data_IF_076560332493
#
_entry.id   IF_076560332493
#
_cell.length_a   1.000
_cell.length_b   1.000
_cell.length_c   1.000
_cell.angle_alpha   90.00
_cell.angle_beta   90.00
_cell.angle_gamma   90.00
#
_symmetry.space_group_name_H-M   'P 1'
#
loop_
_entity.id
_entity.type
_entity.pdbx_description
1 polymer ?
#
# COMPACT_ATOMS: atom_id res chain seq x y z
N UNK A 1 -7.21 37.82 33.08
CA UNK A 1 -7.89 36.76 33.94
C UNK A 1 -6.91 35.95 34.24
N UNK A 2 -5.89 35.62 35.10
CA UNK A 2 -4.89 34.16 35.46
C UNK A 2 -6.05 32.89 35.89
N UNK A 3 -5.97 32.05 35.04
CA UNK A 3 -6.61 30.69 35.76
C UNK A 3 -5.29 30.46 36.45
N UNK A 4 -6.50 30.47 37.71
CA UNK A 4 -5.55 29.53 38.99
C UNK A 4 -4.90 28.33 39.03
N UNK A 5 -3.77 27.72 39.15
CA UNK A 5 -2.90 26.89 38.81
C UNK A 5 -3.81 25.79 38.44
N UNK A 6 -4.55 25.37 39.49
CA UNK A 6 -5.20 24.42 40.20
C UNK A 6 -6.03 23.76 38.35
N UNK A 7 -7.09 24.83 38.11
CA UNK A 7 -7.20 24.72 36.86
C UNK A 7 -6.47 24.35 35.52
N UNK A 8 -5.27 25.08 35.51
CA UNK A 8 -4.52 24.45 34.42
C UNK A 8 -3.65 23.14 34.49
N UNK A 9 -3.63 22.83 35.66
CA UNK A 9 -3.06 21.39 35.95
C UNK A 9 -4.32 20.54 35.28
N UNK A 10 -5.55 20.92 35.87
CA UNK A 10 -6.86 19.82 34.90
C UNK A 10 -6.72 19.80 33.66
N UNK A 11 -6.93 21.21 33.44
CA UNK A 11 -6.59 21.31 31.97
C UNK A 11 -5.78 20.28 31.07
N UNK A 12 -4.55 20.34 31.44
CA UNK A 12 -3.08 19.67 30.79
C UNK A 12 -3.13 18.28 31.30
N UNK A 13 -4.04 17.62 32.54
CA UNK A 13 -4.40 16.01 32.56
C UNK A 13 -4.90 15.77 31.88
N UNK A 14 -6.03 16.47 31.75
CA UNK A 14 -7.65 16.04 30.60
C UNK A 14 -6.58 15.89 28.87
N UNK A 15 -6.13 16.90 28.67
CA UNK A 15 -5.22 17.00 27.51
C UNK A 15 -4.03 16.00 27.10
N UNK A 16 -3.09 15.49 28.11
CA UNK A 16 -2.36 14.78 28.14
C UNK A 16 -3.56 13.25 27.99
N UNK A 17 -4.15 12.90 28.83
CA UNK A 17 -5.48 11.63 28.81
C UNK A 17 -6.16 11.65 27.19
N UNK A 18 -6.37 12.92 26.78
CA UNK A 18 -6.98 13.32 25.49
C UNK A 18 -5.96 12.35 24.64
N UNK A 19 -4.59 13.13 24.66
CA UNK A 19 -3.81 12.58 23.63
C UNK A 19 -3.10 11.34 23.74
N UNK A 20 -3.27 11.15 24.77
CA UNK A 20 -2.59 9.39 25.30
C UNK A 20 -3.61 7.85 24.81
N UNK A 21 -4.87 8.18 24.86
CA UNK A 21 -6.13 7.52 24.88
C UNK A 21 -6.94 7.82 23.55
N UNK A 22 -6.69 8.93 23.28
CA UNK A 22 -7.51 9.20 21.71
C UNK A 22 -6.30 9.55 20.54
N UNK A 23 -5.09 9.33 20.98
CA UNK A 23 -4.14 9.40 19.19
C UNK A 23 -2.79 7.94 19.88
N UNK A 24 -2.20 8.24 21.09
CA UNK A 24 -1.25 7.68 20.90
C UNK A 24 -1.09 5.94 20.79
N UNK A 25 -2.47 5.99 21.61
CA UNK A 25 -2.86 4.48 22.11
C UNK A 25 -3.55 3.27 20.73
N UNK A 26 -4.46 4.45 20.21
CA UNK A 26 -4.98 3.39 18.79
C UNK A 26 -3.51 3.47 17.55
N UNK A 27 -2.86 4.40 17.58
CA UNK A 27 -1.16 4.32 17.27
C UNK A 27 -0.51 2.99 17.36
N UNK A 28 -0.53 3.38 19.20
CA UNK A 28 0.26 1.97 19.34
C UNK A 28 -0.16 0.68 18.95
N UNK A 29 -1.55 0.47 19.14
CA UNK A 29 -2.36 -0.61 19.08
C UNK A 29 -2.06 -1.21 17.56
N UNK A 30 -2.28 0.02 16.48
CA UNK A 30 -2.23 -0.08 15.05
C UNK A 30 -0.91 -0.86 14.65
N UNK A 31 -0.08 -0.50 15.46
CA UNK A 31 1.90 -0.73 15.08
C UNK A 31 1.91 -2.43 15.95
N UNK A 32 1.24 -2.25 16.78
CA UNK A 32 1.57 -3.89 17.69
C UNK A 32 0.56 -5.12 16.73
N UNK A 33 -0.45 -4.51 16.71
CA UNK A 33 -1.86 -5.40 15.74
C UNK A 33 -1.10 -6.02 14.39
N UNK A 34 -0.50 -4.99 13.93
CA UNK A 34 -0.04 -5.38 12.51
C UNK A 34 1.35 -5.80 12.23
N UNK A 35 2.18 -5.79 13.29
CA UNK A 35 3.44 -6.31 13.44
C UNK A 35 4.48 -6.04 12.55
N UNK A 36 4.32 -4.91 12.42
CA UNK A 36 5.25 -3.98 11.13
C UNK A 36 6.62 -4.74 10.73
N UNK A 37 6.92 -4.75 12.35
CA UNK A 37 8.55 -5.19 12.16
C UNK A 37 8.77 -6.90 11.88
N UNK A 38 7.92 -7.57 11.61
CA UNK A 38 8.00 -9.19 11.49
C UNK A 38 7.90 -9.36 10.03
N UNK A 39 8.77 -10.61 9.94
CA UNK A 39 8.91 -11.09 8.85
C UNK A 39 7.95 -11.85 8.08
N UNK A 40 7.90 -11.47 6.57
CA UNK A 40 7.37 -12.44 6.35
C UNK A 40 7.63 -13.25 5.01
N UNK A 41 7.49 -14.46 4.80
CA UNK A 41 8.35 -15.27 3.98
C UNK A 41 8.04 -14.84 2.52
N UNK A 42 8.77 -14.75 1.45
CA UNK A 42 8.61 -14.39 -0.07
C UNK A 42 8.18 -15.11 -0.40
N UNK A 43 7.14 -15.41 -1.67
CA UNK A 43 6.59 -16.07 -2.01
C UNK A 43 6.19 -15.82 -3.48
N UNK A 44 6.20 -16.96 -4.33
CA UNK A 44 5.63 -16.81 -5.75
C UNK A 44 3.97 -16.29 -5.77
N UNK A 45 3.43 -15.56 -6.71
CA UNK A 45 2.16 -15.37 -6.61
C UNK A 45 1.67 -16.23 -7.98
N UNK A 46 2.32 -15.50 -9.11
CA UNK A 46 1.93 -16.11 -10.27
C UNK A 46 2.99 -15.84 -11.65
N UNK A 47 3.05 -16.38 -12.51
CA UNK A 47 4.02 -16.62 -13.85
C UNK A 47 5.12 -15.82 -12.86
N UNK A 48 5.61 -14.30 -13.65
CA UNK A 48 7.16 -13.84 -12.51
C UNK A 48 6.65 -12.49 -11.82
N UNK A 49 5.63 -13.18 -11.05
CA UNK A 49 5.28 -12.29 -10.13
C UNK A 49 5.61 -12.87 -8.19
N UNK A 50 6.44 -11.82 -7.66
CA UNK A 50 6.82 -12.47 -6.07
C UNK A 50 6.19 -11.20 -5.30
N UNK A 51 5.79 -12.06 -3.99
CA UNK A 51 5.71 -10.97 -2.55
C UNK A 51 6.90 -10.87 -2.10
N UNK A 52 7.10 -9.72 -1.83
CA UNK A 52 8.99 -9.47 -0.87
C UNK A 52 8.50 -8.62 0.30
N UNK A 53 7.36 -7.98 0.45
CA UNK A 53 7.08 -6.64 1.62
C UNK A 53 6.74 -7.58 2.83
N UNK A 54 7.05 -6.78 3.84
CA UNK A 54 6.45 -7.08 5.51
C UNK A 54 4.98 -7.81 5.69
N UNK A 55 4.61 -8.30 6.75
CA UNK A 55 3.69 -9.11 6.84
C UNK A 55 2.57 -7.95 6.53
N UNK A 56 2.07 -7.17 6.63
CA UNK A 56 0.97 -6.20 6.01
C UNK A 56 1.51 -4.81 4.97
N UNK A 57 2.87 -4.48 4.89
CA UNK A 57 3.37 -3.12 4.23
C UNK A 57 3.68 -4.73 3.21
N UNK A 58 3.50 -4.38 2.22
CA UNK A 58 3.33 -5.62 0.90
C UNK A 58 4.52 -4.71 -0.29
N UNK A 59 5.04 -5.25 -0.54
CA UNK A 59 6.03 -5.24 -1.98
C UNK A 59 5.79 -6.22 -2.63
N UNK A 60 5.81 -6.02 -3.88
CA UNK A 60 5.75 -6.93 -4.81
C UNK A 60 7.24 -6.69 -5.89
N UNK A 61 7.81 -8.19 -6.77
CA UNK A 61 8.51 -7.87 -7.56
C UNK A 61 8.21 -8.85 -8.68
N UNK A 62 8.32 -7.81 -9.83
CA UNK A 62 8.33 -8.35 -11.17
C UNK A 62 9.29 -8.85 -12.17
N UNK A 63 9.29 -9.75 -12.30
CA UNK A 63 10.33 -10.77 -13.25
C UNK A 63 10.66 -9.98 -14.23
N UNK A 64 11.80 -9.68 -14.84
CA UNK A 64 11.65 -9.84 -16.77
C UNK A 64 13.28 -9.62 -16.86
N UNK A 65 13.66 -10.13 -18.41
CA UNK A 65 15.07 -10.33 -18.11
C UNK A 65 15.57 -9.24 -18.94
N UNK A 66 15.48 -7.93 -19.08
CA UNK A 66 16.21 -7.09 -19.10
C UNK A 66 16.01 -6.68 -17.53
N UNK A 67 15.72 -6.79 -16.45
CA UNK A 67 15.61 -6.49 -15.27
C UNK A 67 14.04 -6.77 -14.75
N UNK A 68 14.49 -5.84 -13.41
CA UNK A 68 13.30 -6.44 -12.42
C UNK A 68 12.57 -5.31 -12.37
N UNK A 69 10.97 -5.31 -11.83
CA UNK A 69 9.82 -3.59 -11.18
C UNK A 69 10.29 -4.19 -9.90
N UNK A 70 9.86 -3.04 -9.26
CA UNK A 70 9.49 -3.72 -7.42
C UNK A 70 8.54 -1.95 -7.28
N UNK A 71 7.06 -3.11 -6.76
CA UNK A 71 6.09 -2.12 -6.21
C UNK A 71 6.16 -2.03 -5.26
N UNK A 72 6.04 -0.76 -4.69
CA UNK A 72 5.73 -0.41 -2.99
C UNK A 72 7.41 -0.39 -2.28
N UNK A 73 7.30 0.23 -1.98
CA UNK A 73 8.80 0.52 -0.63
C UNK A 73 8.59 0.17 0.91
N UNK A 74 7.20 -0.01 1.33
CA UNK A 74 6.99 -0.05 2.58
C UNK A 74 7.58 0.87 3.67
N UNK A 75 7.29 0.99 4.74
CA UNK A 75 8.34 1.52 5.61
C UNK A 75 9.54 2.11 5.67
N UNK A 76 10.30 2.90 6.11
CA UNK A 76 11.68 3.07 6.23
C UNK A 76 12.01 2.08 6.74
N UNK A 77 11.88 0.79 7.46
CA UNK A 77 12.42 -0.12 7.95
C UNK A 77 12.38 -1.59 7.26
N UNK A 78 11.15 -1.39 6.19
CA UNK A 78 11.17 -2.29 5.26
C UNK A 78 12.00 -2.43 4.06
N UNK A 79 12.76 -1.68 3.86
CA UNK A 79 13.44 -1.56 2.73
C UNK A 79 14.56 -2.72 3.05
N UNK A 80 15.41 -2.76 4.09
CA UNK A 80 16.28 -4.13 4.38
C UNK A 80 15.85 -5.40 4.04
N UNK A 81 14.27 -5.65 4.72
CA UNK A 81 13.19 -6.50 4.64
C UNK A 81 13.23 -6.68 3.10
N UNK A 82 13.09 -6.39 2.44
CA UNK A 82 12.59 -6.36 0.91
C UNK A 82 13.80 -7.23 0.20
N UNK A 83 14.96 -6.04 0.50
CA UNK A 83 16.34 -6.46 0.02
C UNK A 83 16.68 -7.86 0.23
N UNK A 84 16.62 -8.63 1.63
CA UNK A 84 16.78 -9.92 2.17
C UNK A 84 15.89 -10.60 1.46
N UNK A 85 14.39 -10.42 1.44
CA UNK A 85 13.32 -11.06 0.99
C UNK A 85 13.81 -11.54 -0.85
N UNK A 86 14.16 -10.79 -1.41
CA UNK A 86 14.70 -10.56 -3.11
C UNK A 86 15.74 -11.52 -3.47
N UNK A 87 16.86 -11.63 -2.18
CA UNK A 87 18.00 -12.51 -2.01
C UNK A 87 17.61 -13.62 -1.57
N UNK A 88 16.33 -13.81 -0.73
CA UNK A 88 16.47 -14.89 -0.27
C UNK A 88 15.09 -16.12 -1.57
N UNK A 89 14.88 -15.09 -2.70
CA UNK A 89 14.31 -15.86 -3.99
C UNK A 89 15.47 -16.47 -4.27
N UNK A 90 16.69 -15.72 -4.52
CA UNK A 90 17.67 -16.09 -5.74
C UNK A 90 18.25 -15.00 -6.37
N UNK A 91 17.04 -13.89 -6.23
CA UNK A 91 17.37 -12.75 -7.15
C UNK A 91 18.27 -11.73 -6.46
N UNK A 92 19.06 -10.71 -7.15
CA UNK A 92 19.66 -9.25 -7.09
C UNK A 92 18.94 -8.36 -6.99
N UNK A 93 19.04 -7.43 -5.88
CA UNK A 93 18.27 -6.11 -5.64
C UNK A 93 19.18 -5.07 -6.53
N UNK A 94 20.27 -5.18 -7.02
CA UNK A 94 21.52 -4.68 -8.31
C UNK A 94 20.39 -5.16 -9.37
N UNK A 95 19.51 -6.17 -9.90
CA UNK A 95 18.75 -6.39 -11.12
C UNK A 95 17.23 -5.70 -11.19
N UNK A 96 16.81 -4.77 -9.99
CA UNK A 96 15.89 -3.81 -9.99
C UNK A 96 16.16 -2.79 -10.70
N UNK A 97 15.60 -2.32 -12.20
CA UNK A 97 15.60 -1.49 -12.59
C UNK A 97 14.68 -0.02 -12.85
N UNK A 98 13.60 -0.45 -12.16
CA UNK A 98 12.25 0.51 -11.79
C UNK A 98 11.33 -0.15 -10.41
N UNK A 99 11.72 1.27 -9.85
CA UNK A 99 10.54 1.13 -8.49
C UNK A 99 9.22 2.05 -9.09
N UNK A 100 8.50 1.82 -8.40
CA UNK A 100 6.99 2.25 -8.70
C UNK A 100 6.12 2.17 -7.22
N UNK A 101 6.16 3.87 -7.21
CA UNK A 101 5.47 4.41 -6.33
C UNK A 101 3.78 4.32 -6.06
N UNK A 102 3.27 3.93 -5.23
CA UNK A 102 1.80 4.31 -5.30
C UNK A 102 0.85 5.09 -4.38
N UNK A 103 1.34 5.44 -3.50
CA UNK A 103 0.77 6.65 -2.71
C UNK A 103 2.20 7.19 -1.95
N UNK A 104 2.48 8.51 -1.19
CA UNK A 104 3.32 9.30 -0.46
C UNK A 104 3.18 8.80 0.65
N UNK A 105 2.54 7.93 1.15
CA UNK A 105 2.65 7.75 3.05
C UNK A 105 4.06 7.32 3.23
N UNK A 106 4.21 7.37 4.21
CA UNK A 106 5.26 6.67 5.26
C UNK A 106 5.61 5.21 4.98
N UNK A 107 4.39 4.74 5.28
CA UNK A 107 4.36 3.02 5.16
C UNK A 107 4.23 2.42 4.07
N UNK A 108 4.43 3.37 2.83
CA UNK A 108 4.33 2.77 1.33
C UNK A 108 5.71 3.58 0.85
N UNK A 109 6.21 4.56 1.08
CA UNK A 109 6.76 5.55 0.09
C UNK A 109 8.44 5.66 1.28
N UNK A 110 8.46 5.52 2.70
CA UNK A 110 9.37 5.53 3.64
C UNK A 110 10.49 4.95 3.07
N UNK A 111 10.60 3.83 2.46
CA UNK A 111 11.91 2.68 2.14
C UNK A 111 11.94 2.94 0.53
N UNK A 112 11.49 3.61 0.06
CA UNK A 112 12.03 4.30 -1.58
C UNK A 112 13.61 4.24 -1.31
N UNK A 113 13.67 5.50 -0.73
CA UNK A 113 15.26 6.17 -0.78
C UNK A 113 16.25 5.14 -0.42
N UNK A 114 16.04 4.03 0.42
CA UNK A 114 17.33 3.02 0.57
C UNK A 114 16.84 2.07 -0.72
N UNK A 115 16.02 2.25 -0.85
CA UNK A 115 15.44 0.75 -2.27
C UNK A 115 16.38 1.12 -3.29
N UNK A 116 16.14 2.23 -3.90
CA UNK A 116 16.86 3.09 -4.70
C UNK A 116 18.20 3.29 -4.97
N UNK A 117 18.76 4.03 -3.46
CA UNK A 117 20.18 3.37 -3.42
C UNK A 117 20.52 1.97 -3.30
N UNK A 118 20.35 0.86 -2.98
CA UNK A 118 20.46 -0.35 -2.94
C UNK A 118 20.76 -0.86 -3.93
N UNK A 119 19.61 -0.68 -4.93
CA UNK A 119 19.25 -1.25 -6.56
C UNK A 119 20.09 0.09 -7.51
N UNK A 120 20.18 1.17 -7.25
CA UNK A 120 20.37 1.61 -8.43
C UNK A 120 19.13 2.33 -9.58
N UNK A 121 17.55 1.66 -9.05
CA UNK A 121 16.53 1.90 -9.66
C UNK A 121 16.35 3.37 -10.25
N UNK A 122 15.51 3.60 -11.03
CA UNK A 122 14.82 4.41 -11.46
C UNK A 122 13.83 4.76 -10.61
N UNK A 123 12.96 5.60 -10.16
CA UNK A 123 11.57 6.14 -9.26
C UNK A 123 10.29 6.69 -9.95
N UNK A 124 9.28 5.89 -10.31
CA UNK A 124 8.38 6.47 -11.38
C UNK A 124 7.31 7.02 -10.27
N UNK A 125 6.67 7.53 -10.17
CA UNK A 125 5.42 8.31 -9.16
C UNK A 125 4.30 9.51 -10.20
N UNK A 126 3.39 8.95 -9.64
CA UNK A 126 2.52 10.42 -10.16
C UNK A 126 2.79 11.88 -10.13
N UNK A 127 2.47 12.89 -10.52
CA UNK A 127 3.08 14.06 -10.51
C UNK A 127 2.82 14.52 -8.71
N UNK A 128 1.53 14.35 -8.62
CA UNK A 128 1.23 14.93 -6.87
C UNK A 128 2.48 13.75 -6.37
N UNK A 129 2.09 12.48 -5.57
CA UNK A 129 3.04 11.97 -5.27
C UNK A 129 4.70 12.08 -4.99
N UNK A 130 5.03 12.49 -6.46
CA UNK A 130 6.64 12.89 -6.60
C UNK A 130 7.04 14.05 -5.60
N UNK A 131 5.86 14.74 -5.79
CA UNK A 131 6.52 16.49 -4.42
C UNK A 131 6.84 15.72 -3.32
N UNK A 132 5.85 14.93 -2.65
CA UNK A 132 5.77 14.73 -1.51
C UNK A 132 6.56 13.45 -1.13
N UNK A 133 7.16 12.78 -2.07
CA UNK A 133 8.18 11.65 -1.97
C UNK A 133 9.67 12.78 -2.01
N UNK A 134 9.69 13.48 -2.85
CA UNK A 134 11.11 14.11 -2.62
C UNK A 134 11.15 14.97 -1.59
N UNK A 135 9.97 15.92 -1.15
CA UNK A 135 9.88 16.14 0.33
C UNK A 135 9.98 15.39 1.71
N UNK A 136 10.09 14.22 0.90
CA UNK A 136 9.81 13.38 2.14
C UNK A 136 9.26 13.15 3.05
N UNK A 137 7.82 13.26 2.52
CA UNK A 137 6.45 12.96 3.20
C UNK A 137 5.84 14.08 4.22
N UNK A 138 6.74 15.27 3.76
CA UNK A 138 6.57 16.71 4.27
C UNK A 138 5.15 17.22 3.48
N UNK A 139 4.70 18.11 3.95
CA UNK A 139 3.54 18.79 3.86
C UNK A 139 2.26 18.09 2.43
N UNK A 140 2.16 17.06 2.46
CA UNK A 140 1.25 16.31 2.22
C UNK A 140 -0.23 16.89 2.53
N UNK A 141 -0.64 16.90 1.77
CA UNK A 141 -2.29 17.24 1.29
C UNK A 141 -3.45 16.40 2.56
N UNK A 142 -3.15 15.05 1.74
CA UNK A 142 -3.84 14.09 2.42
C UNK A 142 -4.11 13.93 4.06
N UNK A 143 -2.72 14.46 4.45
CA UNK A 143 -2.73 14.76 5.78
C UNK A 143 -4.16 15.83 6.61
N UNK A 144 -4.60 15.51 7.07
CA UNK A 144 -6.28 16.42 7.19
C UNK A 144 -6.17 16.98 8.60
N UNK A 145 -6.29 15.33 9.51
CA UNK A 145 -6.45 15.49 10.37
C UNK A 145 -5.38 16.07 11.54
N UNK A 146 -5.94 17.08 12.57
CA UNK A 146 -5.04 18.04 13.24
C UNK A 146 -4.02 17.73 13.90
N UNK A 147 -4.56 16.52 14.76
CA UNK A 147 -3.76 15.91 15.66
C UNK A 147 -2.35 15.10 14.68
N UNK A 148 -2.43 14.97 13.55
CA UNK A 148 -1.79 14.02 12.76
C UNK A 148 -0.94 15.16 12.09
N UNK A 149 -2.19 16.38 11.75
CA UNK A 149 -0.70 17.60 11.35
C UNK A 149 0.25 18.00 12.41
N UNK A 150 -0.07 17.94 13.51
CA UNK A 150 0.95 18.58 14.62
C UNK A 150 1.92 17.19 15.04
N UNK A 151 1.95 16.05 14.70
CA UNK A 151 2.79 15.19 14.76
C UNK A 151 3.68 14.84 13.61
N UNK A 152 2.66 15.35 12.54
CA UNK A 152 3.80 15.36 10.93
C UNK A 152 4.39 16.41 10.81
N UNK A 153 4.12 18.25 11.63
CA UNK A 153 5.00 19.32 12.14
C UNK A 153 6.13 18.63 12.55
N UNK A 154 6.25 17.88 13.49
CA UNK A 154 6.77 17.03 15.25
C UNK A 154 7.88 16.24 14.18
N UNK A 155 7.75 15.92 12.68
CA UNK A 155 8.40 14.67 11.86
C UNK A 155 8.13 13.66 12.13
N UNK A 156 6.71 13.26 12.45
CA UNK A 156 6.41 11.79 12.76
C UNK A 156 6.02 10.76 11.79
N UNK A 157 5.73 11.91 10.53
CA UNK A 157 5.43 11.44 9.09
C UNK A 157 6.46 11.61 8.64
N UNK A 158 7.74 11.42 8.77
CA UNK A 158 8.93 12.36 7.54
C UNK A 158 9.50 10.96 7.28
N UNK A 159 10.28 10.45 6.51
CA UNK A 159 10.65 9.93 5.72
C UNK A 159 11.96 10.33 5.21
N UNK A 160 13.16 9.31 5.08
CA UNK A 160 14.21 9.62 4.08
C UNK A 160 13.59 10.27 2.14
N UNK A 161 13.48 11.48 2.03
CA UNK A 161 13.61 11.65 0.73
C UNK A 161 14.23 11.24 0.03
N UNK A 162 13.59 10.28 -1.54
CA UNK A 162 13.12 9.67 -2.56
C UNK A 162 13.59 10.88 -4.06
N UNK A 163 14.53 10.44 -4.66
CA UNK A 163 14.75 10.86 -6.18
C UNK A 163 13.50 10.46 -6.99
N UNK A 164 12.97 11.17 -7.10
CA UNK A 164 11.60 10.87 -8.34
C UNK A 164 12.46 11.15 -9.85
N UNK A 165 12.68 9.93 -10.60
CA UNK A 165 13.45 9.83 -11.48
C UNK A 165 12.17 10.48 -13.19
N UNK A 166 10.90 10.08 -13.39
CA UNK A 166 10.19 9.87 -13.63
C UNK A 166 8.39 10.52 -13.48
N UNK A 167 7.91 11.55 -13.90
CA UNK A 167 6.64 11.47 -13.83
C UNK A 167 5.85 10.23 -14.34
N UNK A 168 4.31 10.27 -13.57
CA UNK A 168 3.45 9.17 -14.95
C UNK A 168 2.19 10.27 -14.91
N UNK A 169 1.21 10.12 -15.76
CA UNK A 169 -0.13 10.63 -15.86
C UNK A 169 -1.42 9.50 -16.23
N UNK A 170 -2.21 9.63 -15.68
CA UNK A 170 -2.93 8.84 -16.04
C UNK A 170 -2.97 8.08 -17.18
N UNK A 171 -3.26 6.36 -17.27
CA UNK A 171 -2.82 5.85 -18.45
C UNK A 171 -1.89 5.55 -19.06
N UNK A 172 -0.33 6.48 -18.58
CA UNK A 172 0.71 6.41 -18.86
C UNK A 172 1.17 4.63 -18.83
N UNK A 173 2.24 4.31 -20.05
CA UNK A 173 2.51 2.83 -19.26
C UNK A 173 4.20 2.93 -19.16
N UNK A 174 4.66 2.28 -18.25
CA UNK A 174 5.79 1.97 -18.08
C UNK A 174 6.54 1.05 -18.39
N UNK A 175 8.01 0.69 -19.57
CA UNK A 175 8.01 -0.52 -19.84
C UNK A 175 9.45 -0.77 -19.54
N UNK A 176 9.96 -1.89 -19.29
CA UNK A 176 11.53 -2.59 -19.03
C UNK A 176 11.21 -4.09 -20.06
N UNK A 177 11.90 -3.83 -21.38
CA UNK A 177 11.17 -5.01 -22.51
C UNK A 177 10.31 -5.57 -22.09
N UNK A 178 9.69 -7.18 -22.36
CA UNK A 178 8.64 -7.43 -22.51
C UNK A 178 7.33 -7.05 -21.01
N UNK A 179 8.07 -6.32 -20.12
CA UNK A 179 6.84 -5.90 -18.96
C UNK A 179 6.40 -4.33 -19.59
N UNK A 180 5.67 -4.32 -19.29
CA UNK A 180 4.41 -2.92 -19.44
C UNK A 180 3.44 -2.93 -18.45
N UNK A 181 3.59 -2.04 -17.52
CA UNK A 181 2.83 -1.32 -16.38
C UNK A 181 1.76 -0.40 -16.45
N UNK A 182 0.88 -0.25 -16.73
CA UNK A 182 -0.02 0.79 -17.19
C UNK A 182 -0.52 1.81 -15.46
N UNK A 183 0.04 2.96 -15.46
CA UNK A 183 -0.35 3.48 -14.27
C UNK A 183 -2.05 3.94 -14.51
N UNK A 184 -3.00 3.94 -13.44
CA UNK A 184 -4.48 4.93 -12.87
C UNK A 184 -4.34 5.32 -12.11
N UNK A 185 -4.35 6.96 -12.62
CA UNK A 185 -4.65 7.87 -11.38
C UNK A 185 -5.87 7.73 -10.94
N UNK A 186 -5.79 7.01 -9.58
CA UNK A 186 -6.87 7.14 -8.84
C UNK A 186 -7.19 7.55 -7.19
N UNK A 187 -7.01 9.00 -7.29
CA UNK A 187 -7.10 9.71 -6.50
C UNK A 187 -8.69 9.61 -5.33
N UNK A 188 -8.09 9.82 -3.66
CA UNK A 188 -9.58 10.27 -3.18
C UNK A 188 -8.26 9.80 -1.55
N UNK A 189 -7.70 8.79 -1.28
CA UNK A 189 -6.57 8.27 -0.16
C UNK A 189 -5.66 8.88 -0.24
N UNK A 190 -4.73 9.35 -1.45
CA UNK A 190 -4.07 10.54 -1.58
C UNK A 190 -3.83 11.92 -3.07
N UNK A 191 -3.97 12.77 -3.12
CA UNK A 191 -4.00 13.03 -4.70
C UNK A 191 -3.53 12.40 -6.01
N UNK A 192 -2.29 11.54 -5.42
CA UNK A 192 -1.37 11.33 -6.22
C UNK A 192 -1.44 9.39 -5.94
N UNK A 193 -2.74 9.44 -5.78
CA UNK A 193 -2.70 7.67 -5.92
C UNK A 193 -2.79 6.66 -7.12
N UNK A 194 -1.99 6.05 -7.13
CA UNK A 194 -1.80 4.89 -8.45
C UNK A 194 -1.73 3.67 -8.62
N UNK A 195 -2.56 2.93 -9.01
CA UNK A 195 -3.11 1.85 -9.07
C UNK A 195 -2.69 1.63 -10.54
N UNK A 196 -1.29 0.38 -10.62
CA UNK A 196 -0.86 -0.04 -11.43
C UNK A 196 -1.50 -1.70 -12.12
N UNK A 197 -1.77 -1.68 -13.09
CA UNK A 197 -2.24 -2.71 -14.27
C UNK A 197 -1.39 -3.85 -14.73
N UNK A 198 -1.32 -4.59 -14.88
CA UNK A 198 -0.30 -5.23 -15.98
C UNK A 198 -1.04 -6.71 -16.06
N UNK A 199 0.05 -7.58 -16.86
CA UNK A 199 0.14 -8.97 -17.34
C UNK A 199 0.97 -9.65 -16.83
N UNK A 200 0.25 -10.91 -15.97
CA UNK A 200 1.26 -11.89 -16.06
C UNK A 200 1.19 -13.50 -16.61
N UNK A 201 1.89 -14.20 -17.53
CA UNK A 201 2.31 -15.25 -18.11
C UNK A 201 2.49 -16.49 -17.03
N UNK A 202 1.33 -17.31 -16.49
CA UNK A 202 1.20 -18.32 -15.72
C UNK A 202 1.06 -19.24 -16.46
N UNK A 203 1.83 -20.42 -17.20
CA UNK A 203 1.81 -21.40 -17.85
C UNK A 203 1.25 -21.21 -19.19
N UNK A 204 0.30 -21.45 -19.35
CA UNK A 204 -0.94 -21.52 -20.87
C UNK A 204 -1.88 -20.03 -20.52
N UNK A 205 -1.70 -19.42 -19.28
CA UNK A 205 -2.92 -18.77 -19.38
C UNK A 205 -2.41 -16.60 -18.65
N UNK A 206 -3.02 -15.82 -19.39
CA UNK A 206 -2.64 -14.74 -19.17
C UNK A 206 -3.64 -14.18 -18.36
N UNK A 207 -2.82 -14.00 -16.80
CA UNK A 207 -3.67 -13.39 -15.55
C UNK A 207 -3.73 -11.85 -15.64
N UNK A 208 -4.72 -10.87 -15.87
CA UNK A 208 -4.50 -9.59 -15.66
C UNK A 208 -4.18 -9.01 -13.74
N UNK A 209 -3.39 -8.49 -13.35
CA UNK A 209 -2.96 -8.06 -11.99
C UNK A 209 -3.25 -6.82 -11.92
N UNK A 210 -4.31 -5.76 -11.05
CA UNK A 210 -4.40 -4.67 -10.27
C UNK A 210 -3.67 -4.81 -9.13
N UNK A 211 -3.09 -4.09 -9.25
CA UNK A 211 -2.06 -3.42 -7.47
C UNK A 211 -2.70 -1.86 -7.43
N UNK A 212 -3.88 -2.15 -6.74
CA UNK A 212 -3.93 -0.89 -6.37
C UNK A 212 -4.05 0.35 -5.22
N UNK A 213 -4.47 1.02 -5.50
CA UNK A 213 -3.55 2.04 -4.56
C UNK A 213 -5.03 1.92 -2.87
N UNK A 214 -4.14 3.21 -1.98
CA UNK A 214 -5.36 3.03 -0.76
C UNK A 214 -6.76 3.43 -1.14
N UNK A 215 -8.25 3.01 -0.65
CA UNK A 215 -9.57 3.23 -0.79
C UNK A 215 -10.32 3.79 0.45
N UNK A 216 -9.27 3.67 1.29
CA UNK A 216 -10.00 4.88 2.61
C UNK A 216 -9.51 6.22 2.84
N UNK A 217 -10.69 6.67 2.88
CA UNK A 217 -10.40 8.27 3.71
C UNK A 217 -9.62 8.59 4.00
N UNK A 218 -8.41 9.53 4.03
CA UNK A 218 -7.63 10.07 5.09
C UNK A 218 -7.90 10.39 6.21
N UNK A 219 -7.46 9.94 7.53
CA UNK A 219 -8.17 9.98 9.16
C UNK A 219 -8.61 11.42 9.01
N UNK A 220 -9.77 11.38 9.66
CA UNK A 220 -10.37 12.94 9.92
C UNK A 220 -10.45 13.79 8.63
N UNK A 221 -10.20 13.33 7.59
CA UNK A 221 -10.56 14.27 5.87
C UNK A 221 -12.13 14.81 6.27
N UNK A 222 -12.37 15.65 5.79
CA UNK A 222 -14.21 15.97 5.66
C UNK A 222 -14.34 15.93 3.70
N UNK A 223 -15.20 14.80 3.69
CA UNK A 223 -15.87 14.85 2.21
C UNK A 223 -16.80 16.14 1.76
N UNK A 224 -16.99 16.81 2.64
CA UNK A 224 -18.14 17.77 2.82
C UNK A 224 -17.15 19.28 2.44
N UNK A 225 -16.14 19.40 3.13
CA UNK A 225 -15.82 20.80 3.18
C UNK A 225 -14.15 20.56 3.58
N UNK A 226 -13.37 19.65 2.47
CA UNK A 226 -12.14 19.80 2.69
C UNK A 226 -11.34 20.89 2.08
N UNK A 227 -10.29 21.16 3.31
CA UNK A 227 -9.86 22.41 3.43
C UNK A 227 -7.84 22.45 2.43
N UNK A 228 -8.10 21.10 2.79
CA UNK A 228 -6.60 20.90 2.45
C UNK A 228 -6.52 20.09 1.14
N UNK A 229 -7.80 19.11 1.09
CA UNK A 229 -7.84 18.09 -0.33
C UNK A 229 -8.92 18.34 -1.06
N UNK A 230 -8.92 20.05 -1.87
CA UNK A 230 -10.18 20.05 -2.04
C UNK A 230 -10.49 19.24 -3.65
N UNK A 231 -11.84 18.39 -3.69
CA UNK A 231 -12.12 17.98 -4.44
C UNK A 231 -12.35 16.41 -4.53
N UNK A 232 -11.68 15.87 -3.27
CA UNK A 232 -11.53 14.75 -2.32
C UNK A 232 -12.65 13.69 -3.02
N UNK A 233 -14.02 14.08 -2.38
CA UNK A 233 -15.13 13.43 -3.00
C UNK A 233 -15.95 13.13 -4.39
N UNK A 234 -15.33 14.07 -5.47
CA UNK A 234 -15.04 13.85 -6.72
C UNK A 234 -13.95 12.81 -7.17
N UNK A 235 -12.59 12.94 -6.80
CA UNK A 235 -11.34 11.78 -6.74
C UNK A 235 -12.46 10.42 -6.44
N UNK A 236 -12.70 9.89 -5.49
CA UNK A 236 -13.31 8.73 -4.94
C UNK A 236 -14.31 8.56 -6.07
N UNK A 237 -14.99 9.23 -6.12
CA UNK A 237 -16.55 9.07 -6.98
C UNK A 237 -16.07 8.43 -8.56
N UNK A 238 -14.40 9.40 -8.84
CA UNK A 238 -14.11 8.88 -10.25
C UNK A 238 -13.03 7.72 -9.98
N UNK A 239 -12.30 7.43 -8.99
CA UNK A 239 -12.01 6.35 -8.89
C UNK A 239 -12.09 4.90 -8.72
N UNK A 240 -13.40 4.70 -7.94
CA UNK A 240 -14.49 3.76 -8.13
C UNK A 240 -14.79 3.31 -9.11
N UNK A 241 -15.34 4.45 -10.14
CA UNK A 241 -15.63 4.36 -11.37
C UNK A 241 -14.89 3.28 -12.61
N UNK A 242 -13.34 4.17 -12.28
CA UNK A 242 -12.34 3.63 -12.97
C UNK A 242 -12.27 2.25 -12.37
N UNK A 243 -11.75 1.76 -11.22
CA UNK A 243 -11.37 0.77 -10.55
C UNK A 243 -12.09 -0.65 -11.24
N UNK A 244 -13.26 -0.32 -10.78
CA UNK A 244 -14.57 -1.04 -10.84
C UNK A 244 -14.60 -1.55 -12.59
N UNK A 245 -13.97 -0.95 -13.35
CA UNK A 245 -14.27 -1.02 -15.21
C UNK A 245 -12.60 -1.75 -15.38
N UNK A 246 -11.68 -2.14 -14.64
CA UNK A 246 -10.51 -2.93 -14.64
C UNK A 246 -10.70 -4.11 -15.04
N UNK A 247 -10.26 -5.00 -16.24
CA UNK A 247 -9.89 -6.12 -15.99
C UNK A 247 -9.33 -6.87 -15.11
N UNK A 248 -9.49 -7.78 -14.09
CA UNK A 248 -9.19 -8.44 -12.94
C UNK A 248 -9.12 -9.68 -13.18
N UNK A 249 -7.71 -10.63 -12.85
CA UNK A 249 -8.03 -11.64 -12.50
C UNK A 249 -7.10 -12.37 -11.01
N UNK A 250 -6.28 -11.71 -10.62
CA UNK A 250 -5.44 -10.69 -9.68
C UNK A 250 -5.04 -9.64 -8.89
N UNK A 251 -5.43 -8.92 -7.74
CA UNK A 251 -5.90 -8.07 -6.71
C UNK A 251 -5.15 -7.76 -6.33
N UNK A 252 -4.37 -6.83 -5.80
CA UNK A 252 -3.29 -6.33 -4.42
C UNK A 252 -3.09 -5.13 -4.05
N UNK A 253 -2.86 -5.37 -2.64
CA UNK A 253 -2.95 -3.92 -2.44
C UNK A 253 -1.13 -3.48 -1.54
N UNK A 254 -1.54 -2.54 -0.87
CA UNK A 254 -0.10 -2.42 0.17
C UNK A 254 -0.19 -2.68 0.83
N UNK A 255 -1.45 -2.98 1.69
CA UNK A 255 -1.70 -3.55 2.83
C UNK A 255 -2.10 -5.20 2.85
N UNK A 256 -1.47 -6.01 3.20
CA UNK A 256 -1.59 -7.58 2.68
C UNK A 256 -2.98 -7.90 3.59
N UNK A 257 -3.69 -7.16 4.37
CA UNK A 257 -4.96 -7.70 5.39
C UNK A 257 -6.30 -7.20 4.55
N UNK A 258 -5.97 -6.48 3.48
CA UNK A 258 -6.96 -6.06 2.88
C UNK A 258 -7.59 -7.12 1.71
N UNK A 259 -6.35 -7.48 0.94
CA UNK A 259 -6.52 -9.01 -0.12
C UNK A 259 -6.46 -10.41 0.64
N UNK A 260 -6.28 -10.54 1.82
CA UNK A 260 -6.10 -11.87 2.71
C UNK A 260 -4.76 -12.34 2.53
N UNK A 261 -3.39 -11.64 2.18
CA UNK A 261 -2.44 -12.18 1.77
C UNK A 261 -2.09 -13.00 2.49
N UNK A 262 -1.96 -13.35 3.74
CA UNK A 262 -1.87 -14.77 4.69
C UNK A 262 -2.62 -15.86 4.62
N UNK A 263 -4.05 -15.87 4.20
CA UNK A 263 -4.87 -17.02 3.81
C UNK A 263 -4.60 -17.53 2.54
N UNK A 264 -4.36 -16.44 1.39
CA UNK A 264 -4.06 -17.24 0.05
C UNK A 264 -2.99 -17.55 -0.02
N UNK A 265 -1.52 -17.34 0.56
CA UNK A 265 -0.44 -17.80 1.07
C UNK A 265 -0.21 -19.28 1.58
N UNK A 266 -1.12 -19.47 2.69
CA UNK A 266 -0.70 -20.46 3.22
C UNK A 266 -1.89 -21.59 2.60
N UNK A 267 -2.70 -20.85 1.96
CA UNK A 267 -3.85 -22.03 0.70
C UNK A 267 -2.25 -22.61 -0.49
N UNK A 268 -1.46 -21.45 -1.16
CA UNK A 268 -1.00 -21.60 -2.18
C UNK A 268 -0.08 -22.62 -1.87
N UNK A 269 0.55 -22.33 -0.38
CA UNK A 269 1.94 -23.52 -0.14
C UNK A 269 1.26 -24.71 0.14
N UNK A 270 0.05 -24.92 0.56
CA UNK A 270 -0.27 -26.24 0.31
C UNK A 270 -0.75 -27.40 -0.57
N UNK A 271 -0.79 -26.08 -1.74
CA UNK A 271 -0.64 -26.59 -3.41
C UNK A 271 0.78 -27.26 -3.91
N UNK A 272 1.95 -26.53 -2.71
CA UNK A 272 3.31 -26.77 -3.60
C UNK A 272 3.77 -28.09 -2.47
N UNK A 273 2.93 -28.27 -1.31
CA UNK A 273 3.80 -29.72 -0.88
C UNK A 273 3.20 -30.97 -1.32
N UNK A 274 4.51 -31.27 -1.50
CA UNK A 274 4.21 -33.00 -1.55
C UNK A 274 3.67 -33.99 -0.41
N UNK A 275 3.14 -34.67 -0.63
CA UNK A 275 2.51 -35.83 -0.08
C UNK A 275 3.52 -36.61 1.40
N UNK A 276 4.02 -36.58 2.31
CA UNK A 276 4.62 -37.21 2.76
C UNK A 276 5.75 -35.96 3.40
N UNK A 277 5.63 -34.50 3.26
CA UNK A 277 6.21 -33.61 4.29
C UNK A 277 5.67 -33.51 5.43
N UNK A 278 5.99 -33.51 6.43
CA UNK A 278 5.73 -33.65 7.56
C UNK A 278 4.08 -32.80 8.17
N UNK A 279 4.02 -31.65 7.51
CA UNK A 279 2.90 -31.15 8.29
C UNK A 279 1.68 -31.16 6.86
N UNK A 280 1.78 -31.89 6.18
CA UNK A 280 0.51 -32.51 5.20
C UNK A 280 -0.36 -33.80 4.96
N UNK A 281 -1.54 -33.66 5.52
CA UNK A 281 -2.04 -34.54 5.33
C UNK A 281 -1.87 -35.88 4.70
N UNK A 282 -2.00 -36.92 4.47
CA UNK A 282 -1.53 -37.78 3.14
C UNK A 282 -3.17 -38.33 2.50
N UNK A 283 -4.32 -37.45 2.86
CA UNK A 283 -5.03 -37.35 1.91
C UNK A 283 -5.42 -35.85 1.11
N UNK A 284 -4.00 -34.80 1.11
CA UNK A 284 -4.36 -33.43 0.57
C UNK A 284 -4.05 -34.07 -0.61
N UNK A 285 -5.44 -33.47 -1.63
CA UNK A 285 -5.37 -33.81 -2.85
C UNK A 285 -4.13 -32.93 -4.03
N UNK A 286 -2.95 -33.18 -3.82
CA UNK A 286 -1.88 -32.55 -4.20
C UNK A 286 -2.05 -31.87 -5.71
N UNK A 287 -3.13 -31.76 -6.32
CA UNK A 287 -3.41 -31.38 -7.85
C UNK A 287 -4.17 -30.00 -7.86
N UNK A 288 -4.07 -29.58 -6.37
CA UNK A 288 -4.34 -27.88 -6.93
C UNK A 288 -3.70 -26.88 -6.65
N UNK A 289 -3.92 -26.12 -8.27
CA UNK A 289 -2.94 -25.23 -8.55
C UNK A 289 -2.88 -24.03 -7.30
N UNK A 290 -1.30 -23.82 -7.36
CA UNK A 290 -0.73 -22.84 -6.11
C UNK A 290 -1.13 -21.34 -6.65
N UNK A 291 -1.56 -21.00 -7.88
CA UNK A 291 -1.97 -19.82 -8.31
C UNK A 291 -3.13 -19.10 -7.74
N UNK A 292 -4.02 -20.56 -7.71
CA UNK A 292 -5.91 -20.23 -7.71
C UNK A 292 -5.97 -19.31 -6.35
N UNK A 293 -5.47 -19.56 -5.38
CA UNK A 293 -5.65 -18.29 -4.29
C UNK A 293 -5.60 -17.15 -4.13
N UNK A 294 -4.85 -16.77 -5.21
CA UNK A 294 -4.45 -15.49 -5.65
C UNK A 294 -5.54 -14.99 -6.82
N UNK A 295 -6.22 -16.18 -7.56
CA UNK A 295 -7.33 -15.75 -8.87
C UNK A 295 -8.65 -15.39 -8.30
N UNK A 296 -9.24 -14.48 -8.13
CA UNK A 296 -10.00 -13.51 -6.85
C UNK A 296 -10.88 -12.33 -7.42
N UNK A 297 -11.29 -12.28 -8.79
CA UNK A 297 -12.13 -11.06 -9.30
C UNK A 297 -13.11 -10.70 -8.62
N UNK A 298 -13.61 -11.68 -7.90
CA UNK A 298 -14.99 -11.32 -6.93
C UNK A 298 -14.63 -10.60 -5.61
N UNK A 299 -13.69 -11.44 -4.91
CA UNK A 299 -13.30 -10.64 -3.79
C UNK A 299 -12.66 -8.88 -4.09
N UNK A 300 -12.33 -8.99 -4.93
CA UNK A 300 -11.95 -7.52 -5.87
C UNK A 300 -12.89 -6.26 -6.08
N UNK A 301 -14.33 -6.97 -6.65
CA UNK A 301 -15.58 -6.27 -6.50
C UNK A 301 -16.16 -6.28 -4.92
N UNK A 302 -16.05 -6.97 -4.28
CA UNK A 302 -16.28 -7.02 -3.00
C UNK A 302 -16.07 -6.22 -2.04
N UNK A 303 -14.29 -5.78 -2.46
CA UNK A 303 -13.47 -5.16 -1.49
C UNK A 303 -13.81 -3.23 -1.88
N UNK A 304 -14.07 -3.26 -3.21
CA UNK A 304 -14.35 -1.93 -3.84
C UNK A 304 -15.85 -1.39 -3.85
N UNK A 305 -16.71 -2.32 -3.36
CA UNK A 305 -18.24 -2.09 -2.73
C UNK A 305 -18.16 -1.35 -1.63
N UNK A 306 -17.13 -2.62 -0.04
CA UNK A 306 -16.82 -1.95 0.69
C UNK A 306 -16.45 -0.94 1.06
N UNK A 307 -15.11 -0.56 0.13
CA UNK A 307 -14.76 0.52 0.25
C UNK A 307 -15.49 2.14 -0.46
N UNK A 308 -15.73 1.65 -1.08
CA UNK A 308 -17.44 2.81 -1.45
C UNK A 308 -17.81 2.76 -0.55
N UNK A 309 -18.47 2.35 0.18
CA UNK A 309 -19.72 2.34 0.93
C UNK A 309 -18.80 2.72 2.38
N UNK A 310 -18.20 2.25 2.81
CA UNK A 310 -17.35 3.31 3.94
C UNK A 310 -17.22 5.15 3.64
N UNK A 311 -16.74 5.29 2.24
CA UNK A 311 -16.94 6.52 2.02
C UNK A 311 -18.09 6.89 1.75
N UNK A 312 -19.03 6.84 1.45
CA UNK A 312 -20.49 7.19 1.67
C UNK A 312 -20.87 7.51 2.79
N UNK A 313 -20.99 5.82 3.74
CA UNK A 313 -21.25 6.31 5.71
C UNK A 313 -20.61 7.84 5.72
N UNK A 314 -19.47 8.05 5.97
CA UNK A 314 -18.54 8.95 6.06
C UNK A 314 -19.15 9.81 5.62
N UNK A 315 -19.51 10.30 4.40
CA UNK A 315 -20.32 11.43 3.45
C UNK A 315 -21.63 12.30 4.61
N UNK A 316 -22.12 10.71 4.83
CA UNK A 316 -23.37 11.14 5.05
C UNK A 316 -23.74 11.12 6.76
N UNK A 317 -22.39 10.90 7.70
CA UNK A 317 -22.18 11.46 8.93
C UNK A 317 -22.05 12.85 8.96
N UNK A 318 -20.98 12.98 8.02
CA UNK A 318 -20.33 14.54 8.33
C UNK A 318 -22.25 15.16 8.03
N UNK A 319 -22.65 15.21 6.92
CA UNK A 319 -23.60 15.93 6.72
C UNK A 319 -24.98 15.94 7.84
N UNK A 320 -25.05 14.85 8.51
CA UNK A 320 -26.15 15.32 9.73
C UNK A 320 -25.04 15.83 10.88
N UNK A 321 -24.07 15.71 10.60
CA UNK A 321 -23.50 16.82 11.82
C UNK A 321 -23.92 18.35 11.46
N UNK A 322 -24.25 19.17 10.49
CA UNK A 322 -24.25 20.50 10.24
C UNK A 322 -25.49 20.78 10.33
#
# INVERSE_FOLDING_TARGET
>A
MRLPLKHLAVVVVVAVGVLVGGVLYPMWRQAVDTNLDARADPHHIAGDLYFVGSPDLTSFLLLGPEGHVLIGGGDPKSARKIVDNVEQLGFSIKDVRILLATDPHMDEAGGLAALQQASGAQLWASDANAEVIAAGGSDDPSIVYTPYRVMAWAGVNEYPPARVDHRVKDGDTVRLGPLALTAHITPGHAPGCTTWTFAVRDRDRVLNVVHRCGLTAPYGASLVEPERYPGIRADFERSFRTLKGLPVDIWLTSHGREYGRYRKYEESRRAYATPGDGNVPASADVKSDPVAPFVDPKGYLESLDKAEAGVRLLLSEEQEQK
#
